data_IF_831335025349
#
_entry.id   IF_831335025349
#
_cell.length_a   1.000
_cell.length_b   1.000
_cell.length_c   1.000
_cell.angle_alpha   90.00
_cell.angle_beta   90.00
_cell.angle_gamma   90.00
#
_symmetry.space_group_name_H-M   'P 1'
#
loop_
_entity.id
_entity.type
_entity.pdbx_description
1 polymer ?
#
# COMPACT_ATOMS: atom_id res chain seq x y z
N UNK A 1 -8.76 -17.08 -36.58
CA UNK A 1 -8.12 -18.59 -35.87
C UNK A 1 -7.32 -17.50 -35.48
N UNK A 2 -7.19 -17.52 -33.78
CA UNK A 2 -6.44 -17.21 -32.62
C UNK A 2 -4.90 -18.35 -32.82
N UNK A 3 -3.90 -18.21 -33.00
CA UNK A 3 -3.21 -19.01 -32.44
C UNK A 3 -2.52 -18.31 -31.28
N UNK A 4 -2.44 -19.20 -30.46
CA UNK A 4 -2.43 -18.92 -28.77
C UNK A 4 -0.70 -19.41 -28.95
N UNK A 5 -0.12 -17.98 -29.19
CA UNK A 5 1.29 -17.97 -29.08
C UNK A 5 1.60 -17.67 -27.92
N UNK A 6 1.15 -18.37 -26.78
CA UNK A 6 1.78 -17.88 -25.13
C UNK A 6 2.99 -19.04 -25.53
N UNK A 7 3.88 -18.35 -25.01
CA UNK A 7 5.11 -18.95 -25.00
C UNK A 7 5.07 -19.48 -23.02
N UNK A 8 6.01 -20.35 -22.68
CA UNK A 8 5.78 -20.23 -21.03
C UNK A 8 6.64 -19.22 -20.18
N UNK A 9 7.23 -18.51 -20.94
CA UNK A 9 7.74 -17.50 -20.47
C UNK A 9 6.65 -16.28 -20.14
N UNK A 10 6.07 -16.48 -21.08
CA UNK A 10 4.85 -15.43 -21.41
C UNK A 10 3.90 -15.44 -20.34
N UNK A 11 3.66 -16.55 -20.05
CA UNK A 11 2.31 -17.19 -19.00
C UNK A 11 3.66 -17.03 -17.40
N UNK A 12 4.24 -17.11 -17.48
CA UNK A 12 5.21 -16.90 -16.14
C UNK A 12 5.11 -15.19 -15.75
N UNK A 13 5.55 -14.48 -16.93
CA UNK A 13 5.77 -13.26 -16.97
C UNK A 13 4.65 -12.75 -16.28
N UNK A 14 3.38 -13.26 -16.96
CA UNK A 14 1.76 -12.42 -16.56
C UNK A 14 1.18 -12.79 -15.23
N UNK A 15 1.94 -14.03 -14.81
CA UNK A 15 1.31 -14.46 -13.44
C UNK A 15 2.16 -13.33 -12.42
N UNK A 16 3.85 -13.61 -12.77
CA UNK A 16 4.55 -12.48 -11.91
C UNK A 16 3.87 -11.07 -11.50
N UNK A 17 3.54 -10.84 -12.63
CA UNK A 17 2.51 -9.27 -13.04
C UNK A 17 1.48 -9.57 -11.88
N UNK A 18 0.82 -10.34 -12.18
CA UNK A 18 -0.58 -10.83 -11.50
C UNK A 18 -0.48 -10.70 -10.08
N UNK A 19 0.63 -11.44 -9.72
CA UNK A 19 0.80 -11.66 -7.80
C UNK A 19 1.36 -9.93 -7.91
N UNK A 20 2.80 -9.40 -7.96
CA UNK A 20 2.47 -8.00 -7.84
C UNK A 20 1.58 -7.05 -7.69
N UNK A 21 0.99 -7.23 -8.97
CA UNK A 21 -0.72 -6.40 -9.07
C UNK A 21 -1.56 -6.53 -7.13
N UNK A 22 -1.58 -7.77 -7.58
CA UNK A 22 -2.23 -8.38 -6.15
C UNK A 22 -1.81 -7.58 -5.08
N UNK A 23 -0.58 -8.14 -4.17
CA UNK A 23 0.32 -7.92 -3.24
C UNK A 23 0.48 -5.71 -2.88
N UNK A 24 0.27 -5.15 -4.79
CA UNK A 24 0.41 -3.97 -3.78
C UNK A 24 -0.99 -3.97 -3.77
N UNK A 25 -1.93 -4.20 -4.49
CA UNK A 25 -3.55 -3.60 -3.64
C UNK A 25 -3.54 -4.22 -2.22
N UNK A 26 -3.02 -5.35 -1.90
CA UNK A 26 -3.06 -5.43 -0.39
C UNK A 26 -2.42 -4.45 0.40
N UNK A 27 -0.86 -3.98 0.10
CA UNK A 27 -0.21 -2.92 0.47
C UNK A 27 -0.76 -1.77 0.73
N UNK A 28 -2.18 -1.69 -0.16
CA UNK A 28 -2.53 -0.19 -0.18
C UNK A 28 -3.61 0.19 1.00
N UNK A 29 -4.12 -1.61 1.06
CA UNK A 29 -5.33 -1.37 1.75
C UNK A 29 -4.95 -1.98 3.05
N UNK A 30 -3.72 -2.70 3.67
CA UNK A 30 -3.48 -2.62 4.79
C UNK A 30 -2.97 -1.90 5.80
N UNK A 31 -3.57 -2.23 6.82
CA UNK A 31 -3.28 -1.12 8.22
C UNK A 31 -2.10 -1.33 8.92
N UNK A 32 -1.25 -3.06 8.34
CA UNK A 32 -0.17 -3.11 8.89
C UNK A 32 1.37 -2.74 9.02
N UNK A 33 1.41 -1.57 8.57
CA UNK A 33 3.22 -0.88 7.93
C UNK A 33 3.78 -0.47 9.14
N UNK A 34 2.76 -0.05 10.03
CA UNK A 34 3.84 0.37 11.40
C UNK A 34 2.34 0.55 12.52
N UNK A 35 3.29 -0.72 13.30
CA UNK A 35 2.50 -1.20 14.79
C UNK A 35 2.64 -0.44 16.39
N UNK A 36 1.67 0.37 16.82
CA UNK A 36 1.90 0.89 17.95
C UNK A 36 1.59 -0.16 19.08
N UNK A 37 2.30 0.64 20.35
CA UNK A 37 2.87 -0.38 21.12
C UNK A 37 1.00 -0.49 21.63
N UNK A 38 1.25 -2.04 22.58
CA UNK A 38 0.09 -2.16 23.13
C UNK A 38 -0.50 -0.82 24.09
N UNK A 39 -1.77 -0.77 23.74
CA UNK A 39 -2.31 -0.24 25.09
C UNK A 39 -3.23 -1.24 26.02
N UNK A 40 -3.03 -1.06 27.60
CA UNK A 40 -3.66 -1.61 28.20
C UNK A 40 -5.31 -0.82 27.97
N UNK A 41 -6.04 -2.20 27.72
CA UNK A 41 -7.75 -2.13 27.51
C UNK A 41 -8.26 -1.45 28.90
N UNK A 42 -8.27 -0.64 29.36
CA UNK A 42 -8.47 -0.50 31.14
C UNK A 42 -10.31 -0.06 31.16
N UNK A 43 -10.67 -1.54 31.20
CA UNK A 43 -12.44 -1.99 30.83
C UNK A 43 -12.40 -3.11 31.84
N UNK A 44 -13.50 -3.18 32.67
CA UNK A 44 -13.60 -4.10 33.72
C UNK A 44 -14.65 -4.99 33.00
N UNK A 45 -14.24 -5.66 32.11
CA UNK A 45 -14.65 -7.02 31.23
C UNK A 45 -13.63 -8.14 31.11
N UNK A 46 -13.35 -9.08 32.29
CA UNK A 46 -13.05 -10.50 32.21
C UNK A 46 -13.04 -11.11 30.95
N UNK A 47 -13.24 -11.07 30.04
CA UNK A 47 -13.55 -11.68 28.70
C UNK A 47 -12.34 -11.13 27.35
N UNK A 48 -11.47 -12.20 27.59
CA UNK A 48 -10.06 -12.43 26.77
C UNK A 48 -9.20 -10.73 26.57
N UNK A 49 -8.68 -10.55 27.28
CA UNK A 49 -7.40 -9.33 27.25
C UNK A 49 -6.80 -9.73 25.78
N UNK A 50 -7.37 -9.55 24.80
CA UNK A 50 -6.90 -8.85 23.49
C UNK A 50 -5.83 -7.98 23.40
N UNK A 51 -4.45 -8.03 23.48
CA UNK A 51 -3.71 -6.88 23.11
C UNK A 51 -4.17 -6.50 21.98
N UNK A 52 -4.71 -5.46 21.73
CA UNK A 52 -4.96 -4.58 20.70
C UNK A 52 -3.96 -3.65 20.70
N UNK A 53 -2.99 -3.47 19.44
CA UNK A 53 -2.09 -2.77 18.74
C UNK A 53 -2.54 -1.28 18.11
N UNK A 54 -2.39 -0.42 18.15
CA UNK A 54 -3.54 0.83 17.17
C UNK A 54 -2.32 0.25 16.31
N UNK A 55 -2.95 0.97 14.54
CA UNK A 55 -1.96 0.32 13.16
C UNK A 55 -2.24 1.23 12.30
N UNK A 56 -1.13 1.41 11.69
CA UNK A 56 -1.68 2.66 10.23
C UNK A 56 -0.91 1.69 9.10
N UNK A 57 -1.48 2.09 7.98
CA UNK A 57 -1.05 2.23 6.69
C UNK A 57 -0.63 3.25 6.01
N UNK A 58 -0.53 3.08 4.42
CA UNK A 58 -0.29 3.93 3.76
C UNK A 58 -2.34 4.89 3.52
N UNK A 59 -3.28 4.27 3.78
CA UNK A 59 -4.34 4.37 3.62
C UNK A 59 -5.68 4.60 4.82
N UNK A 60 -5.47 3.02 5.49
CA UNK A 60 -6.15 2.56 6.68
C UNK A 60 -5.77 2.49 7.70
N UNK A 61 -6.39 3.18 9.06
CA UNK A 61 -5.96 3.04 9.92
C UNK A 61 -6.71 2.19 10.90
N UNK A 62 -6.31 1.65 11.89
CA UNK A 62 -6.80 0.92 13.01
C UNK A 62 -6.38 1.73 14.60
N UNK A 63 -7.76 1.83 15.17
CA UNK A 63 -7.47 2.84 16.56
C UNK A 63 -8.05 2.02 17.47
N UNK A 64 -7.71 2.31 19.14
CA UNK A 64 -8.87 1.66 20.00
C UNK A 64 -9.67 3.45 20.81
N UNK A 65 -10.63 2.63 20.78
CA UNK A 65 -11.69 3.93 20.96
C UNK A 65 -12.14 3.44 22.55
N UNK A 66 -11.91 4.60 23.16
CA UNK A 66 -12.85 4.00 24.58
C UNK A 66 -14.44 3.75 24.63
N UNK A 67 -14.95 4.44 24.17
CA UNK A 67 -16.69 4.03 24.21
C UNK A 67 -17.03 3.00 22.85
N UNK A 68 -16.18 3.05 21.65
CA UNK A 68 -16.86 2.10 20.71
C UNK A 68 -15.89 0.72 20.32
N UNK A 69 -14.89 0.73 21.58
CA UNK A 69 -14.22 -0.79 20.59
C UNK A 69 -12.69 -0.20 19.66
N UNK A 70 -12.51 -1.12 18.80
CA UNK A 70 -11.21 -1.33 17.91
C UNK A 70 -12.30 -0.60 16.68
N UNK A 71 -11.60 0.48 15.98
CA UNK A 71 -11.97 1.04 14.69
C UNK A 71 -11.08 0.84 13.57
N UNK A 72 -11.08 0.38 12.34
CA UNK A 72 -10.30 0.16 11.50
C UNK A 72 -11.39 0.83 10.46
N UNK A 73 -10.73 2.23 9.39
CA UNK A 73 -11.34 3.02 8.58
C UNK A 73 -10.04 3.51 8.17
N UNK A 74 -10.59 4.62 7.04
CA UNK A 74 -9.65 5.67 6.53
C UNK A 74 -9.27 6.31 7.15
N UNK A 75 -8.50 7.24 6.92
CA UNK A 75 -7.87 8.43 7.40
C UNK A 75 -8.14 9.81 6.55
N UNK A 76 -8.49 9.66 4.99
CA UNK A 76 -8.12 10.53 4.10
C UNK A 76 -10.10 11.07 4.17
N UNK A 77 -10.49 11.61 5.20
CA UNK A 77 -11.83 12.54 4.61
C UNK A 77 -11.97 13.34 4.05
N UNK A 78 -10.99 14.13 3.35
CA UNK A 78 -11.09 14.86 2.25
C UNK A 78 -10.65 14.02 1.09
N UNK A 79 -10.00 12.94 1.06
CA UNK A 79 -8.83 12.29 0.08
C UNK A 79 -7.46 13.35 0.88
N UNK A 80 -7.02 13.36 -0.82
CA UNK A 80 -5.44 13.90 -0.41
C UNK A 80 -5.60 15.95 -0.08
N UNK A 81 -6.98 16.34 -0.08
CA UNK A 81 -6.95 17.68 0.87
C UNK A 81 -7.00 17.45 2.46
N UNK A 82 -7.31 16.42 2.82
CA UNK A 82 -6.94 16.21 4.26
C UNK A 82 -5.83 17.23 4.74
N UNK A 83 -6.07 17.77 6.15
CA UNK A 83 -4.87 18.51 6.79
C UNK A 83 -3.56 17.91 6.86
N UNK A 84 -2.39 18.22 6.66
CA UNK A 84 -1.33 17.76 6.85
C UNK A 84 -1.05 17.52 7.71
N UNK A 85 -1.39 17.65 9.36
CA UNK A 85 -1.34 17.47 10.80
C UNK A 85 -1.39 16.10 10.67
N UNK A 86 -2.91 15.63 9.98
CA UNK A 86 -3.37 14.41 9.93
C UNK A 86 -3.17 13.71 8.84
N UNK A 87 -2.62 13.85 8.01
CA UNK A 87 -2.04 13.08 6.94
C UNK A 87 -1.01 13.64 6.23
N UNK A 88 -0.01 13.25 6.74
CA UNK A 88 1.71 13.94 6.57
C UNK A 88 1.64 13.80 4.57
N UNK A 89 2.30 14.84 3.95
CA UNK A 89 2.39 15.16 3.09
C UNK A 89 3.65 14.15 2.25
N UNK A 90 4.18 13.01 3.29
CA UNK A 90 5.12 12.59 2.96
C UNK A 90 4.51 11.45 2.27
N UNK A 91 3.21 10.54 3.18
CA UNK A 91 2.24 9.71 2.82
C UNK A 91 1.05 9.99 1.51
N UNK A 92 0.85 11.28 1.69
CA UNK A 92 -0.35 11.74 0.21
C UNK A 92 1.08 11.81 -0.69
N UNK A 93 2.20 11.83 -1.10
CA UNK A 93 2.97 11.90 -2.10
C UNK A 93 3.18 10.45 -2.42
N UNK A 94 3.12 9.61 -1.21
CA UNK A 94 3.24 8.14 -1.10
C UNK A 94 1.96 7.32 -2.09
N UNK A 95 0.86 7.87 -1.20
CA UNK A 95 0.05 6.94 -1.78
C UNK A 95 -0.62 7.26 -3.40
N UNK A 96 0.02 8.77 -3.72
CA UNK A 96 0.13 9.02 -5.23
C UNK A 96 0.53 7.73 -6.02
N UNK A 97 2.46 7.47 -5.29
CA UNK A 97 3.12 6.87 -6.17
C UNK A 97 2.70 5.74 -6.37
N UNK A 98 2.21 4.94 -5.17
CA UNK A 98 1.74 4.01 -5.01
C UNK A 98 0.08 3.16 -5.64
N UNK A 99 -0.10 4.26 -6.15
CA UNK A 99 -2.03 4.62 -6.87
C UNK A 99 -1.47 3.99 -8.04
N UNK A 100 -0.67 4.97 -8.44
CA UNK A 100 0.07 5.27 -10.08
C UNK A 100 0.61 3.89 -10.33
N UNK A 101 1.37 3.34 -9.44
CA UNK A 101 2.04 1.87 -9.47
C UNK A 101 1.03 0.72 -10.33
N UNK A 102 0.31 0.73 -9.15
CA UNK A 102 -0.87 -0.43 -9.19
C UNK A 102 -1.39 0.09 -10.74
N UNK A 103 -2.14 1.12 -10.78
CA UNK A 103 -2.80 1.87 -11.83
C UNK A 103 -1.96 1.38 -12.88
N UNK A 104 -1.01 1.77 -13.04
CA UNK A 104 -0.05 0.91 -14.64
C UNK A 104 0.18 -0.56 -14.82
N UNK A 105 0.46 -1.54 -13.64
CA UNK A 105 0.37 -2.76 -13.48
C UNK A 105 -1.29 -3.67 -13.48
N UNK A 106 -2.42 -2.96 -13.20
CA UNK A 106 -3.39 -3.88 -13.56
C UNK A 106 -3.87 -3.40 -15.33
N UNK A 107 -2.95 -1.88 -15.94
CA UNK A 107 -3.42 -1.90 -16.95
C UNK A 107 -2.54 -2.68 -17.90
N UNK A 108 -1.18 -2.64 -16.91
CA UNK A 108 -0.64 -3.77 -17.52
C UNK A 108 -1.02 -5.40 -17.98
N UNK A 109 -1.58 -5.68 -16.98
CA UNK A 109 -2.41 -6.97 -17.02
C UNK A 109 -3.63 -7.00 -17.66
N UNK A 110 -4.65 -6.03 -17.75
CA UNK A 110 -5.30 -6.29 -18.77
C UNK A 110 -4.91 -5.83 -20.72
N UNK A 111 -3.56 -5.52 -20.81
CA UNK A 111 -3.43 -5.45 -22.31
C UNK A 111 -2.85 -6.39 -22.47
N UNK A 112 -2.41 -7.31 -21.07
CA UNK A 112 -1.90 -8.68 -21.37
C UNK A 112 -2.75 -9.83 -21.94
N UNK A 113 -3.95 -9.96 -21.13
CA UNK A 113 -5.23 -10.31 -21.35
C UNK A 113 -5.55 -10.15 -22.85
N UNK A 114 -5.95 -8.72 -23.10
CA UNK A 114 -6.01 -8.78 -24.75
C UNK A 114 -5.28 -9.15 -25.56
N UNK A 115 -3.82 -9.18 -25.33
CA UNK A 115 -2.51 -9.78 -26.12
C UNK A 115 -2.98 -11.21 -26.37
N UNK A 116 -3.14 -12.05 -25.76
CA UNK A 116 -3.97 -13.24 -26.11
C UNK A 116 -5.42 -13.57 -27.25
N UNK A 117 -5.97 -12.55 -27.58
CA UNK A 117 -6.86 -12.38 -28.40
C UNK A 117 -6.53 -11.48 -29.79
N UNK A 118 -5.39 -10.78 -29.99
CA UNK A 118 -4.68 -10.21 -30.49
C UNK A 118 -3.21 -9.78 -30.31
N UNK A 119 -2.44 -9.86 -31.46
CA UNK A 119 -0.82 -9.90 -31.23
C UNK A 119 -0.50 -8.25 -30.98
N UNK A 120 -1.39 -7.43 -31.69
CA UNK A 120 -0.78 -6.01 -32.18
C UNK A 120 -2.23 -5.43 -31.78
N UNK A 121 -1.62 -4.48 -30.93
CA UNK A 121 -2.10 -2.80 -31.04
C UNK A 121 -1.50 -1.59 -31.23
N UNK A 122 -1.89 -0.94 -31.93
CA UNK A 122 -1.26 0.77 -32.63
C UNK A 122 -0.38 0.28 -33.45
N UNK A 123 0.27 -1.08 -33.94
CA UNK A 123 1.28 -0.94 -34.84
C UNK A 123 2.87 -0.97 -33.82
N UNK A 124 3.18 -1.16 -32.87
CA UNK A 124 3.84 -1.22 -31.95
C UNK A 124 4.05 -2.45 -31.07
N UNK A 125 4.76 -3.14 -30.54
CA UNK A 125 5.09 -4.54 -29.84
C UNK A 125 4.69 -4.15 -28.74
N UNK A 126 3.47 -5.18 -28.46
CA UNK A 126 3.02 -5.02 -27.02
C UNK A 126 3.81 -5.00 -25.87
N UNK A 127 4.45 -5.76 -25.72
CA UNK A 127 5.19 -6.14 -25.05
C UNK A 127 6.52 -5.37 -24.70
N UNK A 128 6.69 -4.28 -25.82
CA UNK A 128 7.85 -3.17 -25.43
C UNK A 128 7.26 -2.14 -24.49
N UNK A 129 5.99 -2.05 -25.13
CA UNK A 129 4.88 -1.05 -24.12
C UNK A 129 4.74 -1.41 -22.84
N UNK A 130 4.04 -2.47 -22.54
CA UNK A 130 4.23 -2.91 -21.00
C UNK A 130 5.32 -3.24 -20.23
N UNK A 131 6.89 -3.95 -20.78
CA UNK A 131 7.84 -3.65 -20.28
C UNK A 131 8.39 -2.51 -19.80
N UNK A 132 7.87 -1.20 -20.42
CA UNK A 132 8.33 0.02 -20.19
C UNK A 132 6.94 0.44 -18.81
N UNK A 133 5.98 0.10 -18.82
CA UNK A 133 4.73 0.25 -18.08
C UNK A 133 5.15 -0.33 -16.59
N UNK A 134 5.69 -1.40 -16.91
CA UNK A 134 6.41 -2.29 -15.67
C UNK A 134 7.45 -1.38 -14.96
N UNK A 135 8.51 -0.95 -15.52
CA UNK A 135 9.49 -0.28 -14.89
C UNK A 135 9.27 1.22 -14.37
N UNK A 136 8.07 1.97 -15.17
CA UNK A 136 7.42 3.42 -14.12
C UNK A 136 6.61 3.01 -13.42
N UNK A 137 5.85 1.95 -12.75
CA UNK A 137 5.39 1.05 -12.01
C UNK A 137 6.20 0.66 -11.30
N UNK A 138 6.82 0.23 -11.18
CA UNK A 138 8.42 -0.50 -10.37
C UNK A 138 9.27 0.69 -9.40
N UNK A 139 9.60 1.79 -10.25
CA UNK A 139 9.94 3.24 -9.51
C UNK A 139 8.70 3.73 -8.67
N UNK A 140 7.64 3.75 -8.94
CA UNK A 140 7.08 4.22 -8.51
C UNK A 140 6.07 3.83 -7.16
N UNK A 141 6.42 2.51 -7.35
CA UNK A 141 5.89 1.79 -5.80
C UNK A 141 7.37 1.71 -5.28
N UNK A 142 8.69 1.82 -5.49
CA UNK A 142 9.81 2.00 -4.85
C UNK A 142 9.77 3.42 -4.11
N UNK A 143 9.83 4.57 -5.23
CA UNK A 143 9.37 5.82 -4.37
C UNK A 143 8.53 5.70 -3.30
N UNK A 144 6.91 5.16 -3.54
CA UNK A 144 5.87 5.23 -2.42
C UNK A 144 6.65 4.47 -0.86
N UNK A 145 7.65 3.26 -0.80
CA UNK A 145 8.25 2.57 0.23
C UNK A 145 9.09 3.82 0.22
N UNK A 146 9.76 4.84 -0.03
CA UNK A 146 10.66 5.15 0.60
C UNK A 146 10.14 6.60 1.05
N UNK A 147 9.35 7.17 0.46
CA UNK A 147 8.61 8.51 0.95
C UNK A 147 7.35 7.94 2.63
N UNK A 148 6.91 6.45 2.73
CA UNK A 148 6.55 5.97 4.13
C UNK A 148 6.99 6.45 5.07
N UNK A 149 8.12 5.65 5.36
CA UNK A 149 9.22 5.77 6.44
C UNK A 149 9.83 7.36 6.57
N UNK A 150 9.93 8.30 5.48
CA UNK A 150 10.51 9.86 5.71
C UNK A 150 9.41 10.33 6.45
N UNK A 151 8.05 10.15 6.21
CA UNK A 151 6.65 10.90 6.94
C UNK A 151 6.94 10.33 8.57
N UNK A 152 7.77 9.19 9.24
CA UNK A 152 7.59 8.84 10.58
C UNK A 152 7.83 10.21 11.57
N UNK A 153 8.86 10.89 11.21
CA UNK A 153 8.77 12.05 11.59
C UNK A 153 7.97 13.04 12.22
N UNK A 154 6.37 12.96 11.40
CA UNK A 154 5.25 13.94 11.61
C UNK A 154 4.70 13.78 12.80
N UNK A 155 4.33 14.84 13.44
CA UNK A 155 3.63 14.86 14.56
C UNK A 155 2.29 13.95 14.90
N UNK A 156 1.58 13.21 14.29
CA UNK A 156 0.77 12.55 14.42
C UNK A 156 1.58 10.97 14.17
N UNK A 157 2.71 10.90 13.72
CA UNK A 157 3.22 9.43 13.76
C UNK A 157 3.87 9.65 15.17
N UNK A 158 4.59 10.64 15.84
CA UNK A 158 5.09 10.83 16.66
C UNK A 158 3.93 10.63 18.04
N UNK A 159 2.75 11.08 17.96
CA UNK A 159 1.67 10.66 18.84
C UNK A 159 1.25 9.45 19.06
N UNK A 160 1.49 8.30 17.67
CA UNK A 160 1.25 6.81 18.04
C UNK A 160 2.53 6.21 18.27
N UNK A 161 3.44 6.73 18.63
CA UNK A 161 4.97 5.86 18.34
C UNK A 161 6.12 6.38 18.80
N UNK A 162 5.26 7.53 19.81
CA UNK A 162 6.45 8.32 20.99
C UNK A 162 7.37 9.78 20.11
N UNK A 163 7.54 10.32 21.04
CA UNK A 163 8.04 11.84 20.55
C UNK A 163 9.42 11.27 19.55
N UNK A 164 10.45 10.60 20.21
CA UNK A 164 11.50 10.42 19.63
C UNK A 164 11.08 9.45 17.85
N UNK A 165 9.56 9.88 17.72
CA UNK A 165 9.71 8.89 16.07
C UNK A 165 10.52 10.36 15.26
N UNK A 166 11.40 9.51 14.34
CA UNK A 166 11.70 10.68 13.24
C UNK A 166 11.77 9.44 11.87
N UNK A 167 12.59 10.48 10.81
CA UNK A 167 12.48 9.82 9.79
C UNK A 167 13.17 8.33 9.41
N UNK A 168 12.40 7.48 8.87
CA UNK A 168 13.34 6.24 9.26
C UNK A 168 13.73 5.20 10.49
N UNK A 169 13.05 6.17 11.69
CA UNK A 169 13.57 5.66 13.21
C UNK A 169 11.78 5.47 13.59
N UNK A 170 10.95 4.29 13.40
CA UNK A 170 9.90 4.76 14.45
C UNK A 170 9.59 4.54 15.89
N UNK A 171 10.57 4.57 16.69
CA UNK A 171 10.77 4.26 18.13
C UNK A 171 9.87 3.40 18.77
N UNK A 172 9.00 3.91 19.86
CA UNK A 172 8.30 2.97 20.01
C UNK A 172 6.80 1.92 19.31
N UNK A 173 7.21 2.23 18.06
CA UNK A 173 6.49 1.53 16.89
C UNK A 173 7.40 0.32 16.65
N UNK A 174 6.51 -0.86 16.12
CA UNK A 174 7.09 -1.82 15.16
C UNK A 174 6.60 -2.10 13.78
N UNK A 175 7.29 -2.39 12.84
CA UNK A 175 7.17 -2.39 11.62
C UNK A 175 6.39 -4.06 11.72
N UNK A 176 5.02 -3.97 10.62
CA UNK A 176 4.26 -5.32 10.66
C UNK A 176 4.79 -6.60 10.59
N UNK A 177 4.80 -7.54 11.16
CA UNK A 177 5.02 -8.50 11.92
C UNK A 177 3.72 -9.15 11.02
N UNK A 178 3.91 -10.63 10.39
CA UNK A 178 2.65 -11.12 9.75
C UNK A 178 2.45 -12.00 10.97
#
# INVERSE_FOLDING_TARGET
MCYVIITSGSLVWFLCTLVADMLIAAALVTPRWLLGPAQPVNGHSSVSSSQRHSSVGIYTRCKVMHQVGYHCGRFDLDGLATDSSVYPSEWKVAMFFISLGFALLSVTVLLTLLTCCRQSAFGKSIHNMTACAQVVSGISVMLALFLHPMGWGAARVQRLCGPEAEPFYPADCSIGRY
#
